data_IF_045104533647
#
_entry.id   IF_045104533647
#
_cell.length_a   1.000
_cell.length_b   1.000
_cell.length_c   1.000
_cell.angle_alpha   90.00
_cell.angle_beta   90.00
_cell.angle_gamma   90.00
#
_symmetry.space_group_name_H-M   'P 1'
#
loop_
_entity.id
_entity.type
_entity.pdbx_description
1 polymer ?
#
# COMPACT_ATOMS: atom_id res chain seq x y z
N UNK A 1 -1.30 -24.99 17.50
CA UNK A 1 0.04 -24.51 18.07
C UNK A 1 -0.04 -24.96 19.65
N UNK A 2 1.08 -26.07 20.04
CA UNK A 2 0.67 -26.66 21.40
C UNK A 2 1.17 -25.76 22.32
N UNK A 3 0.84 -26.24 23.66
CA UNK A 3 0.87 -25.15 24.48
C UNK A 3 2.02 -24.68 25.23
N UNK A 4 3.50 -25.27 24.92
CA UNK A 4 4.71 -25.12 24.53
C UNK A 4 4.87 -23.95 23.77
N UNK A 5 4.55 -23.78 22.68
CA UNK A 5 4.71 -22.82 21.71
C UNK A 5 4.19 -21.78 22.19
N UNK A 6 2.87 -22.14 22.67
CA UNK A 6 2.23 -20.71 22.96
C UNK A 6 2.89 -19.81 23.76
N UNK A 7 3.48 -20.85 25.25
CA UNK A 7 4.23 -20.15 26.39
C UNK A 7 5.67 -19.40 25.49
N UNK A 8 6.41 -19.98 24.33
CA UNK A 8 7.75 -19.60 24.25
C UNK A 8 7.18 -17.88 23.33
N UNK A 9 6.13 -18.29 22.42
CA UNK A 9 5.83 -17.02 21.95
C UNK A 9 5.48 -15.94 22.67
N UNK A 10 4.65 -16.59 23.84
CA UNK A 10 4.02 -15.03 24.72
C UNK A 10 5.18 -14.55 25.29
N UNK A 11 6.13 -15.34 25.88
CA UNK A 11 7.58 -14.82 26.08
C UNK A 11 8.48 -14.23 25.19
N UNK A 12 8.71 -15.02 23.94
CA UNK A 12 9.48 -13.60 23.13
C UNK A 12 8.46 -12.84 22.84
N UNK A 13 7.82 -12.00 22.95
CA UNK A 13 6.94 -11.24 22.76
C UNK A 13 7.35 -10.20 23.79
N UNK A 14 7.23 -10.72 25.16
CA UNK A 14 7.85 -10.16 26.22
C UNK A 14 9.20 -9.58 26.01
N UNK A 15 9.75 -10.12 25.74
CA UNK A 15 11.71 -10.20 25.36
C UNK A 15 11.61 -9.08 24.68
N UNK A 16 11.26 -9.06 23.07
CA UNK A 16 11.54 -7.89 22.41
C UNK A 16 10.59 -6.55 22.97
N UNK A 17 9.62 -6.87 23.82
CA UNK A 17 8.82 -5.30 24.32
C UNK A 17 9.34 -4.60 24.64
N UNK A 18 10.86 -5.19 25.46
CA UNK A 18 11.46 -4.63 26.14
C UNK A 18 12.68 -3.77 26.43
N UNK A 19 13.10 -4.26 24.74
CA UNK A 19 14.54 -3.84 24.10
C UNK A 19 13.87 -2.10 23.74
N UNK A 20 12.91 -1.38 24.10
CA UNK A 20 13.45 -0.16 23.85
C UNK A 20 13.65 0.62 25.14
N UNK A 21 14.02 2.18 24.95
CA UNK A 21 14.30 3.25 25.88
C UNK A 21 13.22 3.31 26.69
N UNK A 22 13.04 3.58 28.50
CA UNK A 22 12.22 3.83 29.21
C UNK A 22 11.42 5.23 28.84
N UNK A 23 11.80 5.66 27.36
CA UNK A 23 11.02 7.10 26.98
C UNK A 23 10.58 6.85 26.08
N UNK A 24 10.28 5.33 25.40
CA UNK A 24 9.45 4.95 24.14
C UNK A 24 7.69 4.97 24.68
N UNK A 25 7.04 6.21 24.03
CA UNK A 25 6.00 6.72 24.16
C UNK A 25 4.95 5.15 24.03
N UNK A 26 5.59 3.94 23.99
CA UNK A 26 4.44 3.32 23.60
C UNK A 26 3.79 2.18 25.25
N UNK A 27 2.85 1.93 25.74
CA UNK A 27 2.16 0.70 26.60
C UNK A 27 3.34 -0.50 26.38
N UNK A 28 3.21 -1.20 27.41
CA UNK A 28 4.00 -2.21 27.38
C UNK A 28 2.81 -3.29 26.55
N UNK A 29 1.51 -3.81 26.71
CA UNK A 29 0.99 -4.04 25.64
C UNK A 29 1.07 -3.66 24.10
N UNK A 30 1.31 -2.57 23.74
CA UNK A 30 1.47 -2.07 22.49
C UNK A 30 2.79 -2.18 22.18
N UNK A 31 3.81 -2.39 23.17
CA UNK A 31 5.13 -2.90 22.64
C UNK A 31 4.95 -3.80 21.82
N UNK A 32 4.12 -4.73 23.04
CA UNK A 32 4.11 -6.26 22.76
C UNK A 32 3.42 -6.61 21.45
N UNK A 33 2.09 -5.91 21.36
CA UNK A 33 1.40 -6.13 19.38
C UNK A 33 2.43 -5.93 18.58
N UNK A 34 3.30 -4.54 18.90
CA UNK A 34 4.02 -4.26 17.74
C UNK A 34 5.23 -5.46 17.74
N UNK A 35 5.75 -6.04 18.90
CA UNK A 35 6.81 -7.04 18.41
C UNK A 35 6.04 -8.36 17.59
N UNK A 36 5.15 -9.09 17.31
CA UNK A 36 4.24 -9.56 16.67
C UNK A 36 5.00 -9.36 15.74
N UNK A 37 5.31 -7.89 14.77
CA UNK A 37 5.28 -7.57 13.68
C UNK A 37 7.10 -7.71 13.88
N UNK A 38 7.37 -7.49 14.55
CA UNK A 38 9.04 -7.57 14.42
C UNK A 38 9.62 -9.34 14.67
N UNK A 39 8.68 -10.30 14.93
CA UNK A 39 8.92 -11.46 15.12
C UNK A 39 8.66 -11.75 13.58
N UNK A 40 7.82 -11.35 12.98
CA UNK A 40 7.06 -12.30 11.55
C UNK A 40 8.56 -11.22 10.49
N UNK A 41 8.79 -10.14 10.74
CA UNK A 41 9.86 -9.82 10.12
C UNK A 41 11.80 -10.57 10.84
N UNK A 42 11.60 -12.08 11.25
CA UNK A 42 12.67 -12.07 11.60
C UNK A 42 13.58 -11.52 12.48
N UNK A 43 13.13 -10.19 13.46
CA UNK A 43 13.64 -9.45 13.88
C UNK A 43 13.63 -10.05 15.24
N UNK A 44 14.93 -9.07 16.17
CA UNK A 44 14.72 -9.41 17.57
C UNK A 44 14.66 -8.18 18.61
N UNK A 45 14.53 -7.36 18.22
CA UNK A 45 14.18 -6.03 18.81
C UNK A 45 13.34 -4.70 17.89
N UNK A 46 12.46 -4.22 18.88
CA UNK A 46 11.81 -2.91 18.21
C UNK A 46 12.82 -1.84 18.02
N UNK A 47 12.41 -1.11 17.22
CA UNK A 47 12.53 0.67 16.97
C UNK A 47 12.14 0.88 17.88
N UNK A 48 12.76 1.97 18.91
CA UNK A 48 12.41 2.86 20.19
C UNK A 48 11.64 4.51 19.40
N UNK A 49 10.58 4.57 19.31
CA UNK A 49 9.86 5.55 19.26
C UNK A 49 9.78 6.86 20.40
N UNK A 50 11.05 7.20 20.77
CA UNK A 50 11.01 7.82 21.79
C UNK A 50 11.96 9.60 21.32
N UNK A 51 11.98 9.18 20.07
CA UNK A 51 12.31 10.61 19.03
C UNK A 51 13.85 11.19 19.23
N UNK A 52 14.44 10.48 20.05
CA UNK A 52 16.18 10.76 20.07
C UNK A 52 17.20 10.27 19.39
N UNK A 53 17.87 11.06 18.80
CA UNK A 53 18.61 10.67 17.73
C UNK A 53 19.69 10.09 18.44
N UNK A 54 19.95 9.79 19.51
CA UNK A 54 21.12 9.40 20.15
C UNK A 54 21.07 7.65 21.05
N UNK A 55 19.33 7.56 20.34
CA UNK A 55 18.91 6.33 21.20
C UNK A 55 19.31 5.24 20.05
N UNK A 56 20.36 4.48 21.23
CA UNK A 56 20.57 2.96 20.28
C UNK A 56 19.57 1.90 20.04
N UNK A 57 18.23 2.03 21.00
CA UNK A 57 17.15 1.21 20.00
C UNK A 57 16.39 2.03 19.15
N UNK A 58 16.45 3.24 19.18
CA UNK A 58 15.82 4.26 17.57
C UNK A 58 16.11 3.61 16.37
N UNK A 59 16.77 3.03 15.77
CA UNK A 59 17.56 1.94 14.87
C UNK A 59 16.38 0.98 14.67
N UNK A 60 15.74 1.12 13.25
CA UNK A 60 15.00 0.20 12.94
C UNK A 60 15.63 -0.96 12.89
N UNK A 61 15.27 -2.07 13.29
CA UNK A 61 15.92 -3.40 13.07
C UNK A 61 15.87 -3.44 11.18
N UNK A 62 17.02 -4.30 10.61
CA UNK A 62 17.13 -4.74 9.08
C UNK A 62 15.77 -5.59 8.52
N UNK A 63 15.14 -5.27 7.73
CA UNK A 63 14.20 -6.01 7.49
C UNK A 63 14.35 -7.25 6.45
N UNK A 64 13.86 -8.56 6.85
CA UNK A 64 14.38 -9.22 6.40
C UNK A 64 13.00 -10.02 5.31
N UNK A 65 13.01 -9.12 4.27
CA UNK A 65 12.37 -9.17 2.59
C UNK A 65 10.95 -9.64 2.75
N UNK A 66 10.22 -9.50 3.70
CA UNK A 66 8.76 -9.86 3.63
C UNK A 66 8.62 -8.23 3.51
N UNK A 67 7.41 -8.01 2.02
CA UNK A 67 7.64 -6.90 1.52
C UNK A 67 5.49 -6.56 1.52
N UNK A 68 4.80 -6.02 2.07
CA UNK A 68 3.55 -5.98 2.17
C UNK A 68 3.28 -4.89 1.60
N UNK A 69 2.43 -4.77 0.91
CA UNK A 69 1.60 -3.55 0.00
C UNK A 69 0.47 -2.92 0.18
N UNK A 70 0.55 -2.13 1.22
CA UNK A 70 -0.98 -1.54 1.26
C UNK A 70 -1.21 -0.26 0.57
N UNK A 71 -2.43 -0.30 -0.39
CA UNK A 71 -2.87 0.70 -0.99
C UNK A 71 -3.31 1.65 0.05
N UNK A 72 -3.66 3.44 0.13
CA UNK A 72 -4.24 3.76 0.83
C UNK A 72 -4.30 5.39 -0.13
N UNK A 73 -5.55 6.17 0.47
CA UNK A 73 -5.78 7.10 -0.33
C UNK A 73 -4.47 8.24 0.51
N UNK A 74 -4.68 9.09 -0.32
CA UNK A 74 -3.56 10.41 0.52
C UNK A 74 -3.88 11.16 1.40
N UNK A 75 -5.68 11.43 1.59
CA UNK A 75 -5.70 12.06 2.89
C UNK A 75 -5.63 11.12 4.31
N UNK A 76 -5.79 9.72 3.99
CA UNK A 76 -5.13 8.75 4.93
C UNK A 76 -4.07 8.73 5.73
N UNK A 77 -2.90 9.77 5.21
CA UNK A 77 -1.63 9.45 5.33
C UNK A 77 -1.54 11.02 5.80
N UNK A 78 -2.19 12.27 5.65
CA UNK A 78 -2.10 13.25 6.03
C UNK A 78 -2.39 13.79 7.39
N UNK A 79 -3.33 12.92 7.88
CA UNK A 79 -4.38 12.92 9.24
C UNK A 79 -3.36 12.10 10.51
N UNK A 80 -1.64 12.50 10.53
CA UNK A 80 -0.92 11.78 11.60
C UNK A 80 -1.77 12.20 12.71
N UNK A 81 -2.09 11.24 13.60
CA UNK A 81 -2.06 11.40 15.36
C UNK A 81 -1.41 12.56 15.96
N UNK A 82 -1.76 13.63 16.24
CA UNK A 82 -1.12 14.81 17.14
C UNK A 82 -0.67 13.45 18.29
N UNK A 83 0.60 13.62 18.83
CA UNK A 83 0.70 13.36 20.06
C UNK A 83 -0.56 13.72 21.25
N UNK A 84 -1.10 12.45 21.95
CA UNK A 84 -2.26 13.32 22.97
C UNK A 84 -1.64 13.82 24.12
N UNK A 85 -2.21 15.39 23.82
CA UNK A 85 -2.02 16.06 25.14
C UNK A 85 -2.10 15.84 26.13
N UNK A 86 -1.12 16.29 27.30
CA UNK A 86 -0.90 15.20 28.66
C UNK A 86 -2.37 15.58 29.50
N UNK A 87 -2.66 14.45 30.41
CA UNK A 87 -3.96 15.04 30.64
C UNK A 87 -4.03 16.17 31.79
N UNK A 88 -4.56 17.21 31.94
CA UNK A 88 -5.15 18.21 32.75
C UNK A 88 -4.62 18.22 34.13
N UNK A 89 -4.10 18.64 34.60
CA UNK A 89 -3.53 18.21 35.83
C UNK A 89 -4.48 18.11 36.82
N UNK A 90 -4.58 17.16 37.88
CA UNK A 90 -4.99 17.40 39.20
C UNK A 90 -5.56 18.86 39.90
N UNK A 91 -6.77 19.46 39.55
CA UNK A 91 -6.47 20.71 40.34
C UNK A 91 -6.69 20.73 41.75
N UNK A 92 -6.50 21.39 42.44
CA UNK A 92 -6.11 21.37 43.56
C UNK A 92 -7.70 21.39 44.60
N UNK A 93 -7.64 20.22 45.72
CA UNK A 93 -8.68 20.42 46.34
C UNK A 93 -9.02 21.62 46.97
N UNK A 94 -9.99 21.95 46.82
CA UNK A 94 -11.11 23.59 47.32
C UNK A 94 -11.58 22.56 48.64
N UNK A 95 -11.38 22.59 49.91
CA UNK A 95 -12.85 22.13 51.08
C UNK A 95 -13.90 22.51 50.96
N UNK A 96 -14.94 22.17 50.79
CA UNK A 96 -16.45 22.32 50.52
C UNK A 96 -16.70 22.06 52.10
N UNK A 97 -17.33 23.11 53.02
CA UNK A 97 -18.10 22.95 53.98
C UNK A 97 -19.07 22.09 54.17
N UNK A 98 -19.98 21.49 55.15
CA UNK A 98 -21.16 19.75 54.83
C UNK A 98 -22.29 20.85 54.65
N UNK A 99 -23.25 20.39 53.95
CA UNK A 99 -24.78 19.89 55.21
C UNK A 99 -24.32 18.42 55.34
N UNK A 100 -25.81 18.82 56.35
CA UNK A 100 -26.06 17.62 57.31
C UNK A 100 -27.13 17.17 56.94
N UNK A 101 -27.24 15.38 57.15
CA UNK A 101 -27.78 14.51 57.69
C UNK A 101 -29.09 14.65 56.72
N UNK A 102 -29.22 13.64 56.20
CA UNK A 102 -30.47 12.69 57.00
C UNK A 102 -30.30 11.10 56.31
N UNK A 103 -29.99 9.89 56.91
CA UNK A 103 -29.99 8.51 56.89
C UNK A 103 -31.36 7.92 56.35
N UNK A 104 -31.12 6.28 55.87
CA UNK A 104 -30.06 5.39 55.78
C UNK A 104 -30.47 4.14 55.05
N UNK A 105 -29.13 3.79 54.64
CA UNK A 105 -28.79 2.07 54.43
C UNK A 105 -29.47 0.30 53.55
N UNK A 106 -29.04 0.24 52.64
CA UNK A 106 -28.70 -0.98 52.88
C UNK A 106 -27.86 -1.44 51.92
N UNK A 107 -26.37 -2.05 51.59
CA UNK A 107 -25.78 -3.07 51.73
C UNK A 107 -26.02 -4.63 50.87
N UNK A 108 -25.29 -5.25 50.32
CA UNK A 108 -24.34 -5.35 50.21
C UNK A 108 -23.74 -6.44 48.94
N UNK A 109 -22.80 -5.98 47.86
CA UNK A 109 -21.41 -7.00 47.54
C UNK A 109 -21.94 -8.03 46.76
N UNK A 110 -21.01 -9.05 46.49
CA UNK A 110 -20.26 -8.84 44.89
C UNK A 110 -20.04 -9.93 44.28
N UNK A 111 -19.72 -9.50 43.23
CA UNK A 111 -19.11 -10.86 41.90
C UNK A 111 -18.51 -10.28 41.32
N UNK A 112 -16.99 -10.28 41.24
CA UNK A 112 -16.10 -10.58 39.79
C UNK A 112 -16.81 -11.92 39.30
N UNK A 113 -17.19 -11.35 37.53
CA UNK A 113 -15.86 -12.32 36.34
C UNK A 113 -16.39 -12.29 35.63
N UNK A 114 -14.99 -11.64 34.37
CA UNK A 114 -14.51 -11.73 33.27
C UNK A 114 -15.00 -11.50 32.15
N UNK A 115 -14.73 -10.28 31.30
CA UNK A 115 -14.02 -10.02 30.25
C UNK A 115 -15.22 -10.49 28.73
N UNK A 116 -15.27 -9.98 27.48
CA UNK A 116 -13.97 -9.48 27.17
C UNK A 116 -13.35 -7.89 26.68
N UNK A 117 -12.06 -7.54 26.85
CA UNK A 117 -11.83 -6.05 26.57
C UNK A 117 -11.02 -5.84 25.24
N UNK A 118 -11.66 -4.90 24.83
CA UNK A 118 -11.24 -4.53 23.26
C UNK A 118 -10.32 -3.42 24.02
N UNK A 119 -9.36 -3.44 23.52
CA UNK A 119 -8.06 -2.19 22.65
C UNK A 119 -8.24 -1.05 23.44
N UNK A 120 -7.69 -0.83 24.90
CA UNK A 120 -7.17 0.13 25.64
C UNK A 120 -7.64 1.48 26.02
N UNK A 121 -8.06 1.55 27.27
CA UNK A 121 -8.38 3.01 27.63
C UNK A 121 -10.31 2.54 27.87
N UNK A 122 -10.31 4.19 28.82
CA UNK A 122 -12.00 4.18 29.31
C UNK A 122 -13.10 4.14 28.16
N UNK A 123 -13.97 3.43 28.16
CA UNK A 123 -14.65 3.74 26.72
C UNK A 123 -15.19 5.79 26.68
N UNK A 124 -14.92 6.14 25.13
CA UNK A 124 -15.18 7.33 25.15
C UNK A 124 -17.05 6.87 24.87
N UNK A 125 -17.57 7.39 25.87
CA UNK A 125 -19.42 7.09 25.79
C UNK A 125 -19.51 7.09 24.39
N UNK A 126 -20.69 5.90 23.43
CA UNK A 126 -20.91 5.58 22.71
C UNK A 126 -21.70 7.13 22.08
N UNK A 127 -22.75 7.68 23.10
CA UNK A 127 -23.39 8.70 22.91
C UNK A 127 -22.74 9.83 24.25
N UNK A 128 -22.54 11.20 23.98
CA UNK A 128 -22.40 12.22 24.99
C UNK A 128 -23.37 11.70 26.48
N UNK A 129 -24.81 11.28 26.32
CA UNK A 129 -25.71 10.82 27.52
C UNK A 129 -26.00 9.60 27.52
N UNK A 130 -26.83 8.76 28.31
CA UNK A 130 -27.23 7.68 28.85
C UNK A 130 -28.22 7.35 27.60
N UNK A 131 -28.80 6.09 27.18
CA UNK A 131 -29.68 6.09 25.44
C UNK A 131 -30.91 6.39 25.98
N UNK A 132 -31.20 6.40 27.23
CA UNK A 132 -33.22 6.25 27.68
C UNK A 132 -32.99 8.41 28.02
N UNK A 133 -32.04 9.29 27.71
CA UNK A 133 -31.79 10.40 27.67
C UNK A 133 -31.64 10.78 25.80
N UNK A 134 -31.36 10.26 24.94
CA UNK A 134 -31.15 10.20 23.56
C UNK A 134 -32.44 10.55 22.72
N UNK A 135 -32.40 11.28 21.76
CA UNK A 135 -33.82 11.67 21.27
C UNK A 135 -33.27 10.32 19.73
N UNK A 136 -34.16 10.27 19.20
CA UNK A 136 -34.13 8.94 18.18
C UNK A 136 -33.08 9.39 16.86
N UNK A 137 -32.84 10.80 17.06
CA UNK A 137 -31.78 11.81 16.27
C UNK A 137 -31.07 11.43 16.71
N UNK A 138 -30.37 11.73 17.93
CA UNK A 138 -29.37 11.47 18.90
C UNK A 138 -27.93 10.13 18.64
N UNK A 139 -29.65 9.29 18.35
CA UNK A 139 -28.94 7.80 18.40
C UNK A 139 -28.63 7.25 17.42
N UNK A 140 -28.74 7.90 16.23
CA UNK A 140 -28.82 7.63 14.49
C UNK A 140 -27.59 8.44 14.11
N UNK A 141 -26.87 9.61 14.56
CA UNK A 141 -26.40 10.53 14.30
C UNK A 141 -25.02 10.15 15.51
N UNK A 142 -23.66 9.09 14.37
CA UNK A 142 -22.99 9.25 15.21
C UNK A 142 -21.74 10.56 15.71
N UNK A 143 -21.66 10.72 17.05
CA UNK A 143 -20.86 11.40 18.03
C UNK A 143 -19.55 11.53 16.73
N UNK A 144 -18.81 12.72 16.14
CA UNK A 144 -17.71 12.33 15.45
C UNK A 144 -16.14 12.17 16.34
N UNK A 145 -15.87 11.07 15.62
CA UNK A 145 -14.74 10.59 16.38
C UNK A 145 -14.05 10.65 15.83
N UNK A 146 -12.59 11.31 15.02
CA UNK A 146 -11.80 11.65 14.18
C UNK A 146 -11.53 10.62 13.19
N UNK A 147 -10.82 9.41 13.64
CA UNK A 147 -10.97 8.26 13.22
C UNK A 147 -11.76 7.86 12.02
N UNK A 148 -12.83 7.94 12.16
CA UNK A 148 -14.02 7.84 11.59
C UNK A 148 -14.02 8.29 10.16
N UNK A 149 -13.37 9.23 10.18
CA UNK A 149 -13.44 10.05 8.74
C UNK A 149 -12.13 9.35 7.56
N UNK A 150 -11.26 8.59 8.19
CA UNK A 150 -10.03 7.65 7.79
C UNK A 150 -10.51 7.00 6.63
N UNK A 151 -10.35 7.30 5.02
CA UNK A 151 -10.84 6.41 4.44
C UNK A 151 -9.87 5.27 4.81
N UNK A 152 -10.76 3.71 4.77
CA UNK A 152 -9.92 2.56 4.48
C UNK A 152 -8.83 2.67 3.13
N UNK A 153 -7.64 1.42 3.54
CA UNK A 153 -7.10 1.36 2.93
C UNK A 153 -7.12 -0.22 2.16
N UNK A 154 -6.39 -0.97 1.58
CA UNK A 154 -6.42 -2.18 1.09
C UNK A 154 -5.04 -3.01 1.10
N UNK A 155 -4.70 -3.97 1.52
CA UNK A 155 -3.87 -4.99 0.92
C UNK A 155 -4.25 -5.22 -0.67
N UNK A 156 -2.69 -5.42 -1.27
CA UNK A 156 -3.05 -5.89 -2.49
C UNK A 156 -3.40 -7.55 -2.45
N UNK A 157 -4.41 -7.60 -2.81
CA UNK A 157 -5.06 -9.15 -2.72
C UNK A 157 -6.38 -8.99 -2.50
N UNK A 158 -7.02 -7.39 -1.75
CA UNK A 158 -8.27 -7.65 -1.95
C UNK A 158 -9.12 -7.42 -0.44
N UNK A 159 -8.27 -7.03 0.46
CA UNK A 159 -8.30 -7.24 1.79
C UNK A 159 -8.58 -5.33 2.45
N UNK A 160 -9.17 -5.55 3.06
CA UNK A 160 -9.83 -3.98 3.47
C UNK A 160 -9.15 -3.78 5.01
N UNK A 161 -8.48 -2.70 5.09
CA UNK A 161 -7.62 -2.24 6.37
C UNK A 161 -8.32 -1.41 6.91
N UNK A 162 -8.99 -0.61 8.18
CA UNK A 162 -9.37 0.18 8.60
C UNK A 162 -8.28 1.50 8.28
N UNK A 163 -9.20 2.63 8.07
CA UNK A 163 -8.01 4.16 7.75
C UNK A 163 -7.36 4.06 9.13
N UNK A 164 -7.85 4.13 10.22
CA UNK A 164 -7.16 4.12 11.65
C UNK A 164 -5.42 3.08 11.38
N UNK A 165 -5.91 1.80 11.46
CA UNK A 165 -4.79 0.92 11.09
C UNK A 165 -3.79 1.33 9.83
N UNK A 166 -4.31 1.81 8.95
CA UNK A 166 -3.73 1.92 7.76
C UNK A 166 -2.32 3.17 7.69
N UNK A 167 -2.88 4.32 8.68
CA UNK A 167 -2.22 5.24 9.15
C UNK A 167 -1.30 5.01 10.04
N UNK A 168 -1.45 3.88 10.67
CA UNK A 168 -0.47 3.40 11.67
C UNK A 168 0.60 2.39 11.21
N UNK A 169 0.24 1.87 9.89
CA UNK A 169 1.06 1.09 9.15
C UNK A 169 2.22 1.94 8.34
N UNK A 170 1.88 3.30 8.38
CA UNK A 170 3.02 4.31 7.02
C UNK A 170 4.07 4.93 8.06
N UNK A 171 4.27 4.29 9.77
CA UNK A 171 5.02 4.78 10.60
C UNK A 171 6.44 3.89 9.86
N UNK A 172 7.53 4.36 9.44
CA UNK A 172 8.80 3.33 9.33
C UNK A 172 8.33 2.73 7.80
N UNK A 173 6.83 3.16 6.78
CA UNK A 173 7.02 2.69 5.97
C UNK A 173 7.65 3.26 5.00
N UNK A 174 7.74 2.61 3.22
CA UNK A 174 8.50 3.49 2.37
C UNK A 174 7.06 3.74 1.54
N UNK A 175 6.78 5.15 1.44
CA UNK A 175 5.83 5.54 0.61
C UNK A 175 6.13 5.71 -0.71
N UNK A 176 5.03 5.53 -2.12
CA UNK A 176 5.79 5.43 -3.13
C UNK A 176 4.07 6.12 -3.88
N UNK A 177 4.18 7.06 -4.41
CA UNK A 177 2.83 7.91 -4.67
C UNK A 177 2.67 7.10 -5.69
N UNK A 178 0.77 6.61 -6.07
CA UNK A 178 1.05 6.13 -7.27
C UNK A 178 0.05 7.42 -8.20
N UNK A 179 0.49 7.43 -9.06
CA UNK A 179 -0.18 8.47 -9.85
C UNK A 179 -0.67 7.94 -11.23
N UNK A 180 -1.96 8.41 -11.49
CA UNK A 180 -2.92 7.56 -12.52
C UNK A 180 -2.80 8.09 -13.77
N UNK A 181 -1.95 7.45 -15.00
CA UNK A 181 -1.57 7.78 -16.27
C UNK A 181 -2.43 8.90 -17.09
N UNK A 182 -3.34 8.67 -16.88
CA UNK A 182 -4.42 9.85 -17.65
C UNK A 182 -4.87 9.54 -19.46
N UNK A 183 -4.12 10.42 -20.06
CA UNK A 183 -4.18 10.28 -21.37
C UNK A 183 -2.43 9.96 -22.15
N UNK A 184 -1.85 9.70 -21.21
CA UNK A 184 -0.27 9.45 -21.38
C UNK A 184 -0.01 8.48 -22.29
N UNK A 185 0.96 8.92 -23.26
CA UNK A 185 0.99 7.81 -24.61
C UNK A 185 1.25 6.62 -24.23
N UNK A 186 1.43 5.43 -24.74
CA UNK A 186 1.79 4.26 -24.67
C UNK A 186 3.56 4.41 -24.69
N UNK A 187 4.21 3.46 -23.71
CA UNK A 187 5.18 3.19 -23.84
C UNK A 187 5.95 2.36 -24.96
N UNK A 188 7.05 3.04 -25.29
CA UNK A 188 7.94 1.94 -26.74
C UNK A 188 8.34 0.42 -26.51
N UNK A 189 8.05 0.16 -25.39
CA UNK A 189 8.79 -1.37 -24.93
C UNK A 189 7.43 -2.30 -24.72
N UNK A 190 8.01 -3.60 -24.97
CA UNK A 190 7.48 -4.75 -25.01
C UNK A 190 6.63 -4.64 -22.99
N UNK A 191 8.04 -4.60 -22.64
CA UNK A 191 7.60 -4.45 -20.46
C UNK A 191 7.86 -3.21 -19.96
N UNK A 192 6.54 -2.74 -19.48
CA UNK A 192 6.13 -1.49 -19.05
C UNK A 192 7.00 -1.13 -17.72
N UNK A 193 7.28 -0.02 -17.69
CA UNK A 193 7.86 0.58 -16.69
C UNK A 193 7.68 0.47 -15.40
N UNK A 194 8.39 0.37 -14.00
CA UNK A 194 8.25 0.38 -13.06
C UNK A 194 6.88 0.67 -12.31
N UNK A 195 6.75 2.16 -13.05
CA UNK A 195 5.33 3.01 -12.71
C UNK A 195 4.36 2.78 -13.31
N UNK A 196 4.20 2.37 -14.57
CA UNK A 196 3.20 2.19 -15.09
C UNK A 196 2.69 0.28 -14.46
N UNK A 197 3.55 -0.45 -14.43
CA UNK A 197 3.34 -2.01 -13.67
C UNK A 197 2.87 -1.59 -12.07
N UNK A 198 3.53 -0.64 -11.74
CA UNK A 198 2.53 -0.50 -10.14
C UNK A 198 1.31 -0.25 -10.08
N UNK A 199 1.06 1.14 -11.05
CA UNK A 199 -0.24 1.60 -11.45
C UNK A 199 -0.96 0.07 -11.48
N UNK A 200 -0.69 -0.24 -13.05
CA UNK A 200 -1.50 -1.77 -13.22
C UNK A 200 -1.84 -2.42 -11.99
N UNK A 201 -1.01 -2.82 -11.52
CA UNK A 201 -1.16 -3.48 -9.76
C UNK A 201 -2.18 -3.16 -9.02
N UNK A 202 -1.76 -1.62 -8.67
CA UNK A 202 -2.85 -0.88 -7.87
C UNK A 202 -4.08 -1.15 -8.39
N UNK A 203 -4.28 -0.46 -9.47
CA UNK A 203 -5.71 -0.53 -10.36
C UNK A 203 -6.10 -2.04 -10.05
N UNK A 204 -5.89 -3.07 -10.40
CA UNK A 204 -6.27 -4.43 -10.49
C UNK A 204 -6.65 -5.42 -9.44
N UNK A 205 -5.72 -4.77 -8.27
CA UNK A 205 -5.30 -5.73 -6.87
C UNK A 205 -5.26 -6.81 -6.77
N UNK A 206 -6.44 -7.64 -8.05
CA UNK A 206 -5.82 -9.01 -7.77
C UNK A 206 -5.80 -9.77 -9.39
N UNK A 207 -6.07 -10.97 -10.07
CA UNK A 207 -6.15 -11.42 -11.31
C UNK A 207 -7.31 -11.11 -11.83
N UNK A 208 -7.43 -10.58 -12.54
CA UNK A 208 -8.82 -9.74 -13.63
C UNK A 208 -9.67 -11.35 -14.40
N UNK A 209 -9.33 -12.14 -14.27
CA UNK A 209 -10.14 -13.53 -14.60
C UNK A 209 -11.46 -13.68 -13.45
N UNK A 210 -12.27 -14.00 -13.81
CA UNK A 210 -13.51 -13.86 -13.26
C UNK A 210 -13.58 -14.93 -11.92
N UNK A 211 -13.44 -14.41 -10.72
CA UNK A 211 -13.58 -15.51 -9.62
C UNK A 211 -12.34 -15.47 -9.42
N UNK A 212 -10.88 -15.09 -9.85
CA UNK A 212 -9.56 -15.03 -9.39
C UNK A 212 -9.51 -14.08 -8.24
N UNK A 213 -8.91 -14.77 -7.03
CA UNK A 213 -8.77 -13.69 -5.92
C UNK A 213 -7.08 -13.70 -5.65
N UNK A 214 -6.15 -14.30 -6.91
CA UNK A 214 -5.11 -14.23 -6.57
C UNK A 214 -4.16 -12.63 -6.94
N UNK A 215 -3.70 -12.28 -5.70
CA UNK A 215 -2.85 -11.04 -5.36
C UNK A 215 -2.17 -10.14 -6.62
N UNK A 216 -2.30 -9.41 -6.79
CA UNK A 216 -1.32 -8.43 -8.27
C UNK A 216 0.23 -8.52 -8.23
N UNK A 217 0.55 -8.91 -7.12
CA UNK A 217 1.72 -9.56 -6.48
C UNK A 217 2.49 -10.16 -7.37
N UNK A 218 2.03 -11.18 -7.33
CA UNK A 218 1.86 -12.56 -8.06
C UNK A 218 0.89 -12.52 -9.42
N UNK A 219 0.90 -12.06 -9.94
CA UNK A 219 0.33 -11.31 -11.34
C UNK A 219 1.39 -11.11 -12.00
N UNK A 220 1.17 -11.96 -13.24
CA UNK A 220 1.98 -11.40 -14.74
C UNK A 220 0.94 -10.02 -15.31
N UNK A 221 1.86 -9.11 -15.97
CA UNK A 221 1.12 -7.63 -16.55
C UNK A 221 1.20 -7.72 -17.64
N UNK A 222 -0.12 -8.52 -18.27
CA UNK A 222 -0.51 -8.85 -19.48
C UNK A 222 -0.95 -7.99 -20.23
N UNK A 223 -0.72 -7.79 -21.81
CA UNK A 223 -1.90 -7.04 -22.27
C UNK A 223 -2.95 -8.12 -23.30
N UNK A 224 -4.13 -6.96 -23.15
CA UNK A 224 -5.33 -7.47 -24.09
C UNK A 224 -5.15 -7.48 -25.45
N UNK A 225 -4.62 -6.49 -26.22
CA UNK A 225 -4.04 -6.39 -27.52
C UNK A 225 -1.98 -6.95 -27.33
N UNK A 226 -2.03 -7.98 -28.36
CA UNK A 226 -0.84 -8.58 -27.68
C UNK A 226 0.14 -7.84 -28.75
N UNK A 227 1.59 -6.93 -27.57
CA UNK A 227 2.28 -6.56 -28.50
C UNK A 227 2.92 -7.37 -29.58
N UNK A 228 3.38 -6.81 -30.74
CA UNK A 228 3.61 -4.93 -30.80
C UNK A 228 2.17 -4.46 -31.71
N UNK A 229 1.26 -5.69 -32.24
CA UNK A 229 -0.25 -5.44 -31.93
C UNK A 229 -0.69 -4.09 -31.77
N UNK A 230 -0.72 -3.93 -30.12
CA UNK A 230 -1.53 -3.29 -29.30
C UNK A 230 -0.09 -2.91 -28.20
N UNK A 231 0.04 -1.45 -28.07
CA UNK A 231 0.89 -0.83 -27.77
C UNK A 231 0.98 -0.99 -25.82
N UNK A 232 1.90 -0.84 -25.40
CA UNK A 232 2.23 -1.18 -23.84
C UNK A 232 1.49 0.69 -23.22
N UNK A 233 0.51 0.35 -22.94
CA UNK A 233 -0.85 1.34 -22.31
C UNK A 233 -1.23 1.10 -21.16
N UNK A 234 -1.69 1.61 -20.28
CA UNK A 234 -2.85 1.46 -19.03
C UNK A 234 -4.08 0.25 -19.38
N UNK A 235 -4.34 0.57 -20.40
CA UNK A 235 -5.83 0.46 -20.96
C UNK A 235 -5.40 -0.80 -21.96
N UNK A 236 -4.59 -1.00 -22.18
CA UNK A 236 -3.96 -2.63 -22.98
C UNK A 236 -3.22 -3.32 -22.18
N UNK A 237 -3.09 -3.46 -20.42
CA UNK A 237 -2.33 -4.18 -19.41
C UNK A 237 -3.43 -4.44 -18.73
N UNK A 238 -3.51 -5.81 -17.83
CA UNK A 238 -3.82 -6.27 -16.48
C UNK A 238 -3.48 -6.76 -16.22
N UNK A 239 -3.62 -7.69 -15.19
CA UNK A 239 -3.00 -8.38 -13.82
C UNK A 239 -3.43 -9.75 -14.12
N UNK A 240 -2.77 -10.73 -14.77
CA UNK A 240 -3.24 -12.21 -14.52
C UNK A 240 -2.23 -13.27 -14.05
N UNK A 241 -2.70 -14.08 -13.42
CA UNK A 241 -1.66 -14.96 -12.42
C UNK A 241 -1.10 -16.46 -13.41
N UNK A 242 -0.21 -16.34 -13.24
CA UNK A 242 0.36 -17.60 -14.17
C UNK A 242 -0.67 -18.31 -15.05
N UNK A 243 -1.03 -19.41 -14.03
CA UNK A 243 -2.44 -19.82 -14.64
C UNK A 243 -3.21 -19.35 -16.05
N UNK A 244 -4.04 -18.28 -15.34
CA UNK A 244 -4.54 -17.29 -15.99
C UNK A 244 -4.05 -16.74 -17.42
N UNK A 245 -2.82 -16.48 -17.22
CA UNK A 245 -2.26 -15.64 -18.47
C UNK A 245 -1.47 -16.78 -19.22
N UNK A 246 -1.79 -18.22 -18.60
CA UNK A 246 -1.62 -19.37 -20.12
C UNK A 246 -2.84 -19.56 -20.38
N UNK A 247 -3.41 -19.55 -19.78
CA UNK A 247 -4.97 -20.11 -20.16
C UNK A 247 -5.54 -19.14 -21.58
N UNK A 248 -5.12 -17.73 -21.19
CA UNK A 248 -5.09 -16.75 -22.56
C UNK A 248 -4.38 -16.99 -23.36
N UNK A 249 -2.81 -17.01 -23.45
CA UNK A 249 -2.01 -17.41 -24.42
C UNK A 249 -2.38 -18.69 -25.08
N UNK A 250 -2.58 -19.63 -24.51
CA UNK A 250 -2.63 -21.02 -25.39
C UNK A 250 -4.27 -21.50 -25.51
N UNK A 251 -5.11 -21.24 -24.86
CA UNK A 251 -6.47 -21.52 -24.95
C UNK A 251 -7.46 -20.03 -25.29
N UNK A 252 -6.67 -19.26 -26.16
CA UNK A 252 -7.20 -17.86 -26.02
C UNK A 252 -8.39 -18.01 -27.56
N UNK A 253 -9.02 -16.72 -28.36
CA UNK A 253 -8.97 -16.69 -29.47
C UNK A 253 -10.46 -17.27 -29.61
N UNK A 254 -10.84 -17.49 -31.22
CA UNK A 254 -12.48 -17.60 -31.81
C UNK A 254 -12.66 -18.84 -30.58
N UNK A 255 -12.05 -20.24 -30.65
CA UNK A 255 -12.24 -21.51 -30.16
C UNK A 255 -11.87 -21.13 -28.54
N UNK A 256 -11.54 -20.37 -28.22
CA UNK A 256 -10.87 -20.24 -26.64
C UNK A 256 -10.94 -19.12 -25.80
N UNK A 257 -11.05 -18.78 -24.96
CA UNK A 257 -11.69 -17.15 -24.22
C UNK A 257 -10.46 -16.48 -24.84
N UNK A 258 -11.64 -15.29 -24.65
CA UNK A 258 -11.35 -13.63 -25.13
C UNK A 258 -11.57 -12.79 -24.46
N UNK A 259 -10.77 -11.59 -24.35
CA UNK A 259 -11.08 -10.84 -23.42
C UNK A 259 -10.71 -9.05 -24.47
N UNK A 260 -11.80 -8.81 -24.41
CA UNK A 260 -11.95 -6.76 -24.24
C UNK A 260 -11.85 -6.01 -23.28
N UNK A 261 -11.29 -4.95 -23.18
CA UNK A 261 -10.29 -4.18 -21.97
C UNK A 261 -11.01 -2.48 -22.95
N UNK A 262 -11.67 -1.84 -21.56
CA UNK A 262 -12.32 -0.79 -22.33
C UNK A 262 -11.24 -0.05 -21.31
N UNK A 263 -11.44 1.51 -21.48
CA UNK A 263 -9.85 2.42 -20.80
C UNK A 263 -9.95 2.99 -19.59
N UNK A 264 -11.10 2.11 -19.28
CA UNK A 264 -11.31 2.13 -17.02
C UNK A 264 -10.79 0.87 -16.53
N UNK A 265 -10.16 0.05 -17.39
CA UNK A 265 -10.00 -1.80 -16.50
C UNK A 265 -11.03 -1.84 -16.70
N UNK A 266 -12.32 -1.90 -17.17
CA UNK A 266 -13.09 -3.33 -17.03
C UNK A 266 -12.67 -4.08 -18.39
N UNK A 267 -12.81 -5.04 -18.04
CA UNK A 267 -12.87 -6.42 -18.80
C UNK A 267 -14.28 -7.24 -19.08
N UNK A 268 -14.37 -7.13 -20.39
CA UNK A 268 -15.26 -8.27 -20.75
C UNK A 268 -14.65 -9.80 -21.32
N UNK A 269 -14.69 -10.45 -20.56
CA UNK A 269 -14.16 -12.13 -20.73
C UNK A 269 -15.29 -12.73 -21.66
N UNK A 270 -15.12 -13.62 -22.74
CA UNK A 270 -15.92 -14.33 -23.61
C UNK A 270 -15.81 -15.52 -23.09
N UNK A 271 -16.24 -16.72 -22.73
CA UNK A 271 -15.91 -17.93 -22.58
C UNK A 271 -16.14 -18.84 -23.90
N UNK A 272 -14.99 -20.20 -24.07
CA UNK A 272 -15.36 -20.69 -24.84
C UNK A 272 -16.80 -21.18 -25.66
N UNK A 273 -17.83 -20.85 -24.30
CA UNK A 273 -19.19 -21.15 -24.91
C UNK A 273 -19.91 -20.05 -25.20
N UNK A 274 -19.46 -18.94 -25.43
CA UNK A 274 -19.73 -17.38 -25.68
C UNK A 274 -20.28 -16.59 -24.39
N UNK A 275 -20.50 -17.34 -23.05
CA UNK A 275 -20.50 -16.71 -21.98
C UNK A 275 -19.98 -15.83 -21.82
N UNK A 276 -20.18 -14.42 -21.46
CA UNK A 276 -19.44 -13.21 -21.19
C UNK A 276 -19.51 -12.78 -19.52
N UNK A 277 -18.26 -12.47 -19.06
CA UNK A 277 -18.51 -12.11 -17.77
C UNK A 277 -17.56 -10.86 -17.79
N UNK A 278 -18.41 -10.11 -16.46
CA UNK A 278 -17.68 -8.84 -16.82
C UNK A 278 -16.81 -8.58 -15.27
N UNK A 279 -15.33 -8.41 -15.04
CA UNK A 279 -14.80 -7.73 -14.11
C UNK A 279 -14.53 -6.37 -14.15
N UNK A 280 -14.46 -5.71 -12.91
CA UNK A 280 -13.82 -4.61 -12.73
C UNK A 280 -12.68 -4.19 -12.14
N UNK A 281 -12.21 -3.08 -12.35
CA UNK A 281 -10.90 -3.16 -11.14
C UNK A 281 -10.88 -3.70 -9.97
N UNK A 282 -10.13 -4.21 -8.94
CA UNK A 282 -10.66 -4.35 -7.59
C UNK A 282 -10.47 -2.97 -6.72
N UNK A 283 -9.51 -1.96 -7.17
CA UNK A 283 -9.33 -0.91 -6.71
C UNK A 283 -10.92 0.01 -6.94
N UNK A 284 -11.99 -0.08 -7.88
CA UNK A 284 -13.16 1.12 -8.32
C UNK A 284 -13.80 0.96 -6.91
N UNK A 285 -14.39 0.44 -5.99
CA UNK A 285 -14.61 0.84 -4.28
C UNK A 285 -14.18 1.51 -3.97
N UNK A 286 -12.49 1.24 -3.42
CA UNK A 286 -12.33 2.47 -2.29
C UNK A 286 -11.14 3.27 -3.28
N UNK A 287 -10.32 3.59 -4.36
CA UNK A 287 -9.90 3.88 -4.78
C UNK A 287 -10.45 4.40 -6.16
N UNK A 288 -11.39 4.79 -6.80
CA UNK A 288 -12.42 5.06 -7.86
C UNK A 288 -11.35 6.15 -8.99
N UNK A 289 -10.64 6.34 -8.43
CA UNK A 289 -9.76 7.17 -9.31
C UNK A 289 -8.86 6.49 -9.75
N UNK A 290 -8.31 4.98 -8.88
CA UNK A 290 -7.77 4.29 -9.95
C UNK A 290 -7.76 4.11 -11.49
N UNK A 291 -9.68 3.78 -11.36
CA UNK A 291 -10.24 3.22 -12.50
C UNK A 291 -10.93 4.46 -13.21
N UNK A 292 -10.26 5.42 -13.47
CA UNK A 292 -10.59 6.95 -14.40
C UNK A 292 -10.00 6.20 -16.09
N UNK A 293 -10.84 6.55 -16.93
CA UNK A 293 -10.74 6.48 -18.23
C UNK A 293 -8.97 6.65 -18.57
N UNK A 294 -8.19 5.74 -19.25
CA UNK A 294 -7.34 6.77 -20.15
C UNK A 294 -6.88 6.52 -21.05
N UNK A 295 -5.44 6.50 -21.78
CA UNK A 295 -5.66 6.88 -23.59
C UNK A 295 -6.27 5.39 -24.35
N UNK A 296 -7.15 5.56 -25.01
CA UNK A 296 -7.40 4.22 -25.79
C UNK A 296 -6.33 3.64 -26.72
N UNK A 297 -6.54 2.44 -26.72
CA UNK A 297 -5.95 1.93 -27.32
C UNK A 297 -6.70 1.15 -28.82
N UNK A 298 -5.75 1.06 -29.85
CA UNK A 298 -6.14 0.60 -31.17
C UNK A 298 -5.24 -0.37 -31.29
N UNK A 299 -5.91 -1.58 -32.48
CA UNK A 299 -4.98 -2.45 -32.17
C UNK A 299 -4.86 -2.22 -33.94
N UNK A 300 -2.89 -2.14 -34.29
CA UNK A 300 -2.49 -1.84 -35.28
C UNK A 300 -2.74 -2.68 -36.33
N UNK A 301 -3.12 -3.92 -35.99
CA UNK A 301 -3.34 -5.37 -36.81
C UNK A 301 -4.19 -6.85 -36.15
N UNK A 302 -4.06 -7.65 -36.97
CA UNK A 302 -4.74 -8.84 -36.59
C UNK A 302 -3.80 -9.63 -36.10
N UNK A 303 -3.41 -9.99 -34.84
CA UNK A 303 -2.24 -11.07 -33.94
C UNK A 303 -2.17 -12.30 -35.16
N UNK A 304 -1.00 -12.95 -35.36
CA UNK A 304 -0.54 -13.83 -35.92
C UNK A 304 -1.39 -14.95 -34.74
N UNK A 305 -2.26 -15.63 -35.35
CA UNK A 305 -3.19 -16.93 -34.11
C UNK A 305 -1.61 -17.47 -33.93
N UNK A 306 -1.27 -17.35 -32.28
CA UNK A 306 -0.62 -18.50 -31.81
C UNK A 306 -1.01 -19.37 -31.61
N UNK A 307 -0.27 -20.65 -32.15
CA UNK A 307 -0.88 -21.72 -32.57
C UNK A 307 -1.43 -22.80 -31.32
N UNK A 308 -2.61 -22.44 -30.79
CA UNK A 308 -3.92 -23.37 -29.97
C UNK A 308 -2.92 -24.79 -30.22
N UNK A 309 -2.71 -25.29 -29.46
CA UNK A 309 -2.38 -26.78 -29.48
C UNK A 309 -0.83 -26.96 -29.79
N UNK A 310 0.00 -26.42 -29.52
CA UNK A 310 1.49 -26.54 -29.22
C UNK A 310 1.60 -26.48 -27.56
N UNK A 311 2.18 -27.76 -27.28
CA UNK A 311 3.31 -27.75 -26.08
C UNK A 311 4.07 -26.43 -25.22
N UNK A 312 3.97 -26.21 -24.22
CA UNK A 312 4.93 -25.23 -23.97
C UNK A 312 6.62 -25.43 -24.21
N UNK A 313 6.86 -24.78 -25.05
CA UNK A 313 8.62 -24.98 -25.41
C UNK A 313 9.36 -24.73 -23.79
N UNK A 314 10.03 -26.39 -24.44
CA UNK A 314 11.00 -26.17 -22.94
C UNK A 314 11.77 -25.19 -22.80
N UNK A 315 11.74 -24.65 -21.63
CA UNK A 315 12.99 -23.12 -21.45
C UNK A 315 14.16 -23.60 -21.39
N UNK A 316 15.41 -22.82 -22.43
CA UNK A 316 16.02 -23.39 -22.81
C UNK A 316 17.65 -22.75 -21.72
N UNK A 317 16.76 -21.64 -20.94
CA UNK A 317 17.66 -20.22 -20.35
C UNK A 317 16.96 -20.65 -18.56
N UNK A 318 17.61 -20.75 -17.51
CA UNK A 318 17.08 -20.25 -16.21
C UNK A 318 16.60 -19.48 -16.44
N UNK A 319 15.48 -18.68 -14.91
CA UNK A 319 15.04 -17.43 -14.60
C UNK A 319 16.18 -16.24 -14.12
N UNK A 320 17.03 -17.04 -13.68
CA UNK A 320 18.08 -16.54 -12.69
C UNK A 320 18.81 -15.64 -13.87
N UNK A 321 19.29 -16.83 -15.23
CA UNK A 321 20.31 -16.15 -16.13
C UNK A 321 19.20 -15.48 -16.89
N UNK A 322 18.28 -15.23 -17.39
CA UNK A 322 17.16 -14.11 -17.98
C UNK A 322 17.23 -13.25 -17.50
N UNK A 323 17.07 -13.36 -16.17
CA UNK A 323 16.88 -11.85 -15.24
C UNK A 323 18.71 -10.85 -15.34
N UNK A 324 19.88 -12.09 -14.75
CA UNK A 324 20.94 -11.20 -15.23
C UNK A 324 20.93 -10.78 -16.26
N UNK A 325 20.86 -11.56 -17.31
CA UNK A 325 20.82 -10.89 -18.47
C UNK A 325 20.18 -9.62 -18.96
N UNK A 326 19.25 -9.99 -18.45
CA UNK A 326 18.19 -8.39 -18.55
C UNK A 326 19.18 -6.90 -18.02
N UNK A 327 18.94 -7.51 -16.69
CA UNK A 327 19.83 -6.46 -15.52
C UNK A 327 20.73 -5.79 -16.44
N UNK A 328 21.71 -6.62 -16.99
CA UNK A 328 23.30 -6.27 -18.06
C UNK A 328 22.72 -5.67 -18.78
N UNK A 329 22.13 -5.82 -19.74
CA UNK A 329 21.78 -5.41 -21.16
C UNK A 329 20.96 -3.98 -21.00
N UNK A 330 19.79 -3.61 -19.64
CA UNK A 330 19.35 -2.51 -19.45
C UNK A 330 20.26 -1.55 -18.68
N UNK A 331 21.62 -1.70 -18.16
CA UNK A 331 22.98 -1.02 -17.66
C UNK A 331 23.47 -0.94 -18.92
N UNK A 332 23.54 -1.49 -19.99
CA UNK A 332 24.29 -1.36 -20.95
C UNK A 332 24.10 -0.02 -21.41
N UNK A 333 22.13 -0.45 -21.86
CA UNK A 333 21.73 0.78 -22.69
C UNK A 333 21.65 2.32 -21.75
N UNK A 334 21.85 2.16 -20.58
CA UNK A 334 20.93 3.23 -19.83
C UNK A 334 23.20 4.05 -19.58
N UNK A 335 24.15 3.27 -19.21
CA UNK A 335 25.12 3.72 -19.79
C UNK A 335 25.27 4.12 -21.09
N UNK A 336 25.11 3.58 -22.66
CA UNK A 336 25.15 4.41 -23.42
C UNK A 336 23.77 5.28 -23.90
N UNK A 337 22.82 5.88 -23.08
CA UNK A 337 22.15 7.01 -23.14
C UNK A 337 22.82 7.75 -21.99
N UNK A 338 23.77 7.70 -21.05
CA UNK A 338 24.19 8.53 -20.67
C UNK A 338 25.50 9.08 -21.70
N UNK A 339 26.29 8.09 -22.51
CA UNK A 339 27.38 8.77 -23.00
C UNK A 339 26.93 9.70 -24.06
N UNK A 340 25.58 9.33 -24.78
CA UNK A 340 24.84 10.26 -25.59
C UNK A 340 24.66 11.16 -25.09
N UNK A 341 24.13 11.57 -24.08
CA UNK A 341 23.87 13.05 -23.38
C UNK A 341 25.05 13.82 -22.53
N UNK A 342 26.12 13.01 -22.32
CA UNK A 342 27.28 13.97 -22.37
C UNK A 342 28.16 14.12 -23.59
N UNK A 343 27.75 13.35 -24.42
CA UNK A 343 28.51 13.87 -25.79
C UNK A 343 28.08 14.96 -26.67
N UNK A 344 26.70 15.33 -25.82
CA UNK A 344 25.88 16.34 -26.68
C UNK A 344 25.80 18.00 -25.93
N UNK A 345 26.49 17.48 -24.63
CA UNK A 345 27.15 18.70 -23.54
C UNK A 345 28.59 19.35 -24.42
N UNK A 346 28.27 19.53 -25.46
CA UNK A 346 29.44 20.60 -25.71
C UNK A 346 29.31 21.84 -25.08
N UNK A 347 30.45 22.63 -24.70
CA UNK A 347 30.83 23.74 -24.12
C UNK A 347 30.90 24.60 -25.32
N UNK A 348 30.07 25.54 -25.37
CA UNK A 348 29.93 27.19 -26.14
C UNK A 348 30.61 28.19 -25.47
N UNK A 349 31.56 28.71 -25.86
CA UNK A 349 31.74 30.30 -26.03
C UNK A 349 31.97 30.82 -24.51
N UNK A 350 33.33 30.74 -24.23
CA UNK A 350 33.67 32.21 -23.34
C UNK A 350 35.15 32.45 -24.01
N UNK A 351 34.40 33.27 -25.13
CA UNK A 351 35.56 34.11 -25.62
C UNK A 351 36.01 35.52 -25.02
N UNK A 352 36.95 35.29 -23.35
CA UNK A 352 37.43 37.13 -23.19
C UNK A 352 38.36 37.49 -23.93
N UNK A 353 37.71 38.57 -24.74
CA UNK A 353 38.47 39.72 -24.97
C UNK A 353 39.18 40.09 -24.25
N UNK A 354 40.66 40.12 -24.24
CA UNK A 354 41.25 41.30 -23.41
C UNK A 354 41.48 42.45 -24.89
N UNK A 355 41.29 43.56 -24.77
CA UNK A 355 41.36 44.28 -25.65
C UNK A 355 41.27 45.83 -25.29
N UNK A 356 42.23 46.79 -24.21
CA UNK A 356 43.21 46.94 -24.56
C UNK A 356 43.37 48.42 -23.98
N UNK A 357 44.49 49.13 -23.37
CA UNK A 357 44.86 49.57 -22.76
C UNK A 357 44.05 51.21 -23.52
N UNK A 358 43.83 51.98 -23.14
CA UNK A 358 43.46 53.54 -23.51
C UNK A 358 44.09 54.84 -22.45
N UNK A 359 44.41 55.85 -22.95
CA UNK A 359 45.53 56.50 -21.83
C UNK A 359 44.58 57.31 -21.25
N UNK A 360 45.51 58.15 -20.47
CA UNK A 360 44.94 59.50 -20.21
C UNK A 360 43.56 60.37 -19.88
N UNK A 361 43.43 60.61 -18.78
CA UNK A 361 42.87 61.83 -18.08
C UNK A 361 42.99 62.37 -16.86
N UNK A 362 43.77 63.24 -16.86
CA UNK A 362 44.06 64.13 -15.76
C UNK A 362 42.85 64.74 -14.87
N UNK A 363 42.35 65.41 -14.26
CA UNK A 363 41.17 65.81 -13.53
C UNK A 363 40.88 65.90 -12.09
#
# INVERSE_FOLDING_TARGET
>A
MFATDAKAFDARLSAIAKTVCPADPRTKDQRRADAIGVISHGADRLACLCESDDCPAGENPPSTGVVVYVIASADTLDERPAPASPPPAPTPDVPSEPPTSDEPNEAAAPAESNEPTALDGEPPALFTKPLRELTLTEALTPTPGRLAQLRPAALMGGQFLPGAIACRATVGATITAIVHPGQAPPEPRYRPSKRLADFVRCRDMTCRFPGCRVPATNCDVDHTIPWPYGPTAASNLKCLCRRHHLLKTFWGGQRGWRDEQLDDGTIVWTAPDGRTYVTTPGSRLLFPELSKPTASVQASGVPVSHTAGLTMPRRKTTRAEDRANRIQRDRELNEQELAVDDAGARPGDGQLLVGGDDEDRRG
#
